data_IF_161798862864
#
_entry.id   IF_161798862864
#
_cell.length_a   1.000
_cell.length_b   1.000
_cell.length_c   1.000
_cell.angle_alpha   90.00
_cell.angle_beta   90.00
_cell.angle_gamma   90.00
#
_symmetry.space_group_name_H-M   'P 1'
#
loop_
_entity.id
_entity.type
_entity.pdbx_description
1 polymer ?
#
# COMPACT_ATOMS: atom_id res chain seq x y z
N UNK A 1 -7.39 -6.36 -11.15
CA UNK A 1 -7.04 -5.04 -10.10
C UNK A 1 -7.33 -5.72 -8.64
N UNK A 2 -6.39 -5.15 -7.60
CA UNK A 2 -6.67 -5.23 -6.28
C UNK A 2 -7.73 -4.25 -5.78
N UNK A 3 -8.68 -5.35 -4.57
CA UNK A 3 -9.75 -4.09 -3.89
C UNK A 3 -9.10 -4.11 -2.50
N UNK A 4 -9.14 -2.45 -1.93
CA UNK A 4 -8.42 -2.36 -1.19
C UNK A 4 -8.84 -2.12 0.10
N UNK A 5 -10.84 -2.35 -0.14
CA UNK A 5 -11.01 -2.97 0.84
C UNK A 5 -11.63 -4.64 1.05
N UNK A 6 -10.96 -5.00 0.96
CA UNK A 6 -11.02 -6.34 0.63
C UNK A 6 -10.40 -6.87 1.84
N UNK A 7 -10.66 -8.16 2.96
CA UNK A 7 -9.74 -8.21 3.80
C UNK A 7 -8.41 -9.01 3.42
N UNK A 8 -7.69 -8.97 4.50
CA UNK A 8 -5.99 -8.89 3.95
C UNK A 8 -5.98 -10.53 4.19
N UNK A 9 -5.53 -11.14 3.59
CA UNK A 9 -4.95 -12.34 3.60
C UNK A 9 -3.96 -12.93 4.44
N UNK A 10 -4.02 -13.83 5.82
CA UNK A 10 -3.03 -13.63 6.68
C UNK A 10 -2.14 -14.82 6.70
N UNK A 11 -2.38 -15.67 5.84
CA UNK A 11 -1.62 -17.45 5.30
C UNK A 11 -2.07 -18.00 6.73
N UNK A 12 -3.42 -17.85 7.19
CA UNK A 12 -3.90 -18.70 8.63
C UNK A 12 -5.06 -19.46 7.26
N UNK A 13 -5.23 -20.89 7.63
CA UNK A 13 -5.94 -21.51 6.98
C UNK A 13 -7.52 -21.14 7.39
N UNK A 14 -7.56 -21.17 9.11
CA UNK A 14 -8.57 -20.68 9.53
C UNK A 14 -9.43 -19.21 9.81
N UNK A 15 -8.28 -18.77 8.82
CA UNK A 15 -8.74 -16.96 8.92
C UNK A 15 -8.58 -16.24 7.72
N UNK A 16 -8.29 -17.31 6.39
CA UNK A 16 -8.23 -16.93 5.37
C UNK A 16 -9.42 -17.28 4.31
N UNK A 17 -10.65 -18.28 5.23
CA UNK A 17 -11.60 -18.25 4.81
C UNK A 17 -12.10 -17.00 3.58
N UNK A 18 -12.62 -17.73 2.52
CA UNK A 18 -12.84 -16.35 1.46
C UNK A 18 -12.16 -14.92 1.29
N UNK A 19 -10.93 -14.96 2.00
CA UNK A 19 -9.72 -13.91 1.49
C UNK A 19 -9.15 -14.39 0.17
N UNK A 20 -8.36 -13.21 -0.69
CA UNK A 20 -7.83 -13.99 -1.80
C UNK A 20 -6.16 -12.90 -1.37
N UNK A 21 -5.49 -13.98 -1.70
CA UNK A 21 -3.87 -14.05 -1.59
C UNK A 21 -3.35 -12.50 -2.50
N UNK A 22 -2.95 -11.18 -2.26
CA UNK A 22 -2.14 -10.12 -2.79
C UNK A 22 -0.81 -10.69 -3.71
N UNK A 23 -0.96 -11.02 -4.54
CA UNK A 23 0.41 -11.13 -5.68
C UNK A 23 1.09 -9.80 -5.83
N UNK A 24 2.67 -9.77 -5.85
CA UNK A 24 3.73 -9.17 -6.12
C UNK A 24 2.62 -8.02 -7.49
N UNK A 25 2.59 -8.52 -8.26
CA UNK A 25 2.45 -7.25 -9.58
C UNK A 25 0.93 -6.65 -9.41
N UNK A 26 0.15 -7.18 -8.42
CA UNK A 26 -1.26 -6.39 -7.55
C UNK A 26 -1.21 -5.27 -6.75
N UNK A 27 0.23 -5.83 -6.04
CA UNK A 27 0.84 -4.61 -4.91
C UNK A 27 1.22 -3.01 -6.10
N UNK A 28 2.31 -3.75 -7.28
CA UNK A 28 2.99 -2.88 -7.56
C UNK A 28 1.94 -1.94 -8.91
N UNK A 29 1.07 -2.76 -9.32
CA UNK A 29 0.07 -1.91 -10.04
C UNK A 29 -0.71 -0.91 -9.71
N UNK A 30 -1.31 -1.56 -8.15
CA UNK A 30 -1.94 -0.48 -7.18
C UNK A 30 -1.31 0.54 -6.88
N UNK A 31 0.18 0.35 -6.42
CA UNK A 31 1.23 2.26 -5.60
C UNK A 31 1.16 2.98 -6.92
N UNK A 32 1.25 1.96 -8.06
CA UNK A 32 1.83 3.02 -9.25
C UNK A 32 0.78 4.03 -9.87
N UNK A 33 -0.67 3.42 -9.55
CA UNK A 33 -1.74 3.95 -10.78
C UNK A 33 -2.32 4.84 -9.37
N UNK A 34 -1.84 4.80 -7.71
CA UNK A 34 -2.50 5.69 -7.35
C UNK A 34 -1.24 6.73 -7.18
N UNK A 35 -0.11 6.81 -7.51
CA UNK A 35 1.06 7.28 -7.81
C UNK A 35 1.96 7.92 -6.63
N UNK A 36 2.05 6.69 -5.87
CA UNK A 36 2.47 6.79 -4.27
C UNK A 36 4.08 6.79 -4.65
N UNK A 37 4.69 5.16 -5.93
CA UNK A 37 5.98 5.54 -5.95
C UNK A 37 5.74 5.49 -7.87
N UNK A 38 7.22 5.97 -8.00
CA UNK A 38 7.58 5.75 -9.42
C UNK A 38 7.73 3.89 -9.93
N UNK A 39 7.72 3.52 -11.13
CA UNK A 39 7.48 2.35 -11.25
C UNK A 39 8.73 1.17 -11.18
N UNK A 40 9.75 1.50 -10.94
CA UNK A 40 10.78 1.12 -10.51
C UNK A 40 10.83 0.62 -8.41
N UNK A 41 10.79 1.76 -7.79
CA UNK A 41 10.02 1.68 -6.82
C UNK A 41 8.97 0.89 -5.99
N UNK A 42 7.51 0.78 -6.88
CA UNK A 42 6.73 -0.02 -7.07
C UNK A 42 7.15 -0.83 -6.59
N UNK A 43 8.12 -1.72 -8.03
CA UNK A 43 8.07 -2.92 -8.09
C UNK A 43 8.78 -3.83 -6.73
N UNK A 44 9.77 -2.48 -6.54
CA UNK A 44 10.91 -3.03 -5.36
C UNK A 44 10.39 -2.92 -4.26
N UNK A 45 9.16 -1.84 -3.78
CA UNK A 45 8.45 -2.21 -2.68
C UNK A 45 7.62 -3.43 -2.80
N UNK A 46 6.90 -3.86 -3.83
CA UNK A 46 5.77 -5.11 -4.15
C UNK A 46 6.80 -5.98 -3.61
N UNK A 47 7.76 -6.13 -4.04
CA UNK A 47 8.49 -7.12 -3.81
C UNK A 47 9.20 -7.84 -2.36
N UNK A 48 9.67 -6.56 -1.70
CA UNK A 48 10.01 -6.61 -0.18
C UNK A 48 8.85 -6.96 0.85
N UNK A 49 7.27 -6.15 0.39
CA UNK A 49 6.22 -6.05 1.44
C UNK A 49 5.68 -7.56 0.88
N UNK A 50 5.44 -8.13 -0.21
CA UNK A 50 4.91 -9.79 0.01
C UNK A 50 6.15 -10.12 0.61
N UNK A 51 7.30 -9.98 1.22
CA UNK A 51 8.30 -11.05 2.50
C UNK A 51 7.84 -10.89 3.87
N UNK A 52 7.05 -9.11 3.98
CA UNK A 52 6.55 -8.84 5.60
C UNK A 52 5.64 -9.10 5.64
N UNK A 53 4.34 -9.26 4.28
CA UNK A 53 2.51 -9.42 4.50
C UNK A 53 2.43 -9.53 6.03
N UNK A 54 2.65 -10.21 6.80
CA UNK A 54 2.21 -11.11 7.65
C UNK A 54 2.57 -10.05 9.16
N UNK A 55 4.13 -9.42 8.76
CA UNK A 55 4.38 -8.50 10.29
C UNK A 55 3.66 -7.40 10.10
N UNK A 56 3.11 -6.96 8.95
CA UNK A 56 1.75 -6.08 8.92
C UNK A 56 0.42 -6.12 9.81
N UNK A 57 0.34 -7.48 9.79
CA UNK A 57 -1.25 -8.29 9.84
C UNK A 57 -0.96 -8.10 11.69
N UNK A 58 0.18 -8.94 12.08
CA UNK A 58 -0.01 -8.86 13.33
C UNK A 58 -0.78 -10.32 14.08
N UNK A 59 -1.59 -11.24 12.92
CA UNK A 59 -2.44 -11.96 13.64
C UNK A 59 -4.05 -11.16 13.84
N UNK A 60 -4.48 -10.38 13.15
CA UNK A 60 -5.03 -9.37 13.39
C UNK A 60 -6.04 -9.59 12.11
N UNK A 61 -6.87 -10.13 11.37
CA UNK A 61 -7.75 -10.99 10.69
C UNK A 61 -8.43 -9.66 10.49
N UNK A 62 -8.78 -8.28 11.22
CA UNK A 62 -9.34 -7.24 10.54
C UNK A 62 -8.73 -6.25 9.58
N UNK A 63 -7.93 -5.95 9.03
CA UNK A 63 -7.08 -5.71 8.32
C UNK A 63 -7.49 -5.50 6.97
N UNK A 64 -7.67 -4.87 5.95
CA UNK A 64 -7.84 -4.54 5.02
C UNK A 64 -6.57 -4.54 3.80
N UNK A 65 -6.58 -5.21 2.81
CA UNK A 65 -5.27 -4.95 1.78
C UNK A 65 -4.70 -3.70 1.78
N UNK A 66 -5.85 -2.56 2.01
CA UNK A 66 -5.48 -1.03 1.03
C UNK A 66 -4.79 -0.76 3.03
N UNK A 67 -5.10 -0.97 3.90
CA UNK A 67 -4.34 -0.96 5.70
C UNK A 67 -3.06 -1.31 5.48
N UNK A 68 -3.15 -2.69 5.35
CA UNK A 68 -1.76 -3.06 4.94
C UNK A 68 -0.54 -2.76 4.32
N UNK A 69 -0.80 -2.37 2.46
CA UNK A 69 -0.17 -1.75 1.94
C UNK A 69 -0.10 0.03 2.49
N UNK A 70 -0.84 0.25 2.64
CA UNK A 70 -0.71 2.31 3.17
C UNK A 70 0.79 1.64 4.49
N UNK A 71 0.41 1.26 5.57
CA UNK A 71 1.53 0.86 6.79
C UNK A 71 2.80 0.52 6.64
N UNK A 72 2.53 -0.49 5.25
CA UNK A 72 3.96 -0.65 4.50
C UNK A 72 4.95 0.42 3.38
N UNK A 73 3.96 1.00 2.80
CA UNK A 73 4.19 1.75 2.69
C UNK A 73 4.77 3.15 3.62
N UNK A 74 4.29 3.57 4.75
CA UNK A 74 4.76 4.34 5.83
C UNK A 74 6.20 4.05 6.26
N UNK A 75 5.89 2.77 6.20
CA UNK A 75 7.21 2.11 7.30
C UNK A 75 8.62 1.99 5.70
N UNK A 76 8.53 1.94 4.62
CA UNK A 76 9.57 1.51 3.31
C UNK A 76 9.85 2.86 3.51
N UNK A 77 8.88 4.15 3.43
CA UNK A 77 9.47 5.76 3.04
C UNK A 77 9.78 6.00 4.40
N UNK A 78 10.16 5.26 5.36
CA UNK A 78 11.25 5.61 6.57
C UNK A 78 10.26 6.44 7.66
N UNK A 79 8.97 6.80 7.46
CA UNK A 79 8.09 7.05 8.58
C UNK A 79 7.24 8.48 7.81
N UNK A 80 7.75 8.55 6.33
CA UNK A 80 7.00 9.71 5.72
C UNK A 80 6.01 8.94 4.97
N UNK A 81 4.60 9.76 4.90
CA UNK A 81 3.56 9.52 4.39
C UNK A 81 3.79 9.81 2.93
N UNK A 82 3.83 8.17 2.06
CA UNK A 82 4.07 9.01 0.50
C UNK A 82 2.44 9.17 -0.17
N UNK A 83 0.86 8.65 0.50
CA UNK A 83 0.07 9.05 -0.05
C UNK A 83 -0.15 10.69 0.20
N UNK A 84 0.62 11.40 0.84
CA UNK A 84 0.70 12.93 0.86
C UNK A 84 2.03 13.72 0.32
N UNK A 85 1.51 15.30 -0.07
CA UNK A 85 2.67 15.72 -0.35
C UNK A 85 3.41 16.22 0.96
N UNK A 86 4.02 17.35 0.59
CA UNK A 86 4.89 18.13 2.00
C UNK A 86 4.08 18.87 2.49
N UNK A 87 3.32 19.22 1.81
CA UNK A 87 1.99 20.73 2.42
C UNK A 87 0.52 19.46 3.21
N UNK A 88 0.98 18.28 3.26
CA UNK A 88 -0.01 17.50 3.75
C UNK A 88 -1.22 17.12 3.15
N UNK A 89 -1.62 17.61 1.62
CA UNK A 89 -2.62 17.27 0.69
C UNK A 89 -2.52 15.78 0.15
N UNK A 90 -3.30 15.41 -0.05
CA UNK A 90 -2.94 13.56 -0.81
C UNK A 90 -2.54 13.84 -2.07
N UNK A 91 -1.73 12.91 -1.89
CA UNK A 91 -1.20 12.78 -3.56
C UNK A 91 -2.89 12.14 -4.50
N UNK A 92 -2.77 12.86 -6.09
CA UNK A 92 -3.90 12.75 -6.78
C UNK A 92 -5.15 13.75 -6.40
N UNK A 93 -4.88 14.54 -5.09
CA UNK A 93 -6.07 15.88 -5.32
C UNK A 93 -4.72 17.22 -5.19
N UNK A 94 -5.67 18.26 -5.56
CA UNK A 94 -5.25 19.14 -6.45
C UNK A 94 -4.77 20.00 -4.87
N UNK A 95 -3.65 20.37 -5.09
CA UNK A 95 -2.74 21.03 -3.97
C UNK A 95 -2.03 22.28 -4.34
N UNK A 96 -2.63 23.29 -3.79
CA UNK A 96 -2.95 24.57 -4.23
C UNK A 96 -1.21 25.22 -4.31
N UNK A 97 -0.53 24.94 -3.22
CA UNK A 97 1.07 25.38 -3.23
C UNK A 97 1.89 24.15 -4.12
N UNK A 98 1.55 23.28 -4.54
CA UNK A 98 1.99 22.14 -5.70
C UNK A 98 1.78 22.21 -7.01
N UNK A 99 0.83 23.04 -7.14
CA UNK A 99 0.18 23.16 -8.33
C UNK A 99 0.41 24.81 -8.86
N UNK A 100 0.95 25.48 -8.12
CA UNK A 100 1.78 27.02 -8.15
C UNK A 100 3.17 26.48 -9.12
N UNK A 101 3.04 27.55 -10.49
CA UNK A 101 4.46 27.64 -11.11
C UNK A 101 5.76 27.65 -10.54
N UNK A 102 6.81 26.92 -10.34
CA UNK A 102 7.93 27.44 -9.70
C UNK A 102 8.40 29.11 -10.40
#
# INVERSE_FOLDING_TARGET
>A
MLDPHAPAATGQPGLDAGRVPVEQPQIAEFVLDRGYLSAPSACAFAEWLRSVWNDFLEGDGSYTNGQVIYAALVDWCGGADPTRCLHGSRMGQTCPDCDAPA
#
